data_IF_957096149887
#
_entry.id   IF_957096149887
#
_cell.length_a   1.000
_cell.length_b   1.000
_cell.length_c   1.000
_cell.angle_alpha   90.00
_cell.angle_beta   90.00
_cell.angle_gamma   90.00
#
_symmetry.space_group_name_H-M   'P 1'
#
loop_
_entity.id
_entity.type
_entity.pdbx_description
1 polymer ?
#
# COMPACT_ATOMS: atom_id res chain seq x y z
N UNK A 1 0.59 21.97 11.43
CA UNK A 1 0.14 23.27 12.06
C UNK A 1 0.91 23.95 13.13
N UNK A 2 1.06 23.22 13.95
CA UNK A 2 2.08 23.58 15.08
C UNK A 2 3.84 23.65 14.23
N UNK A 3 4.51 22.40 13.89
CA UNK A 3 5.74 22.81 13.47
C UNK A 3 6.16 23.55 12.28
N UNK A 4 5.35 24.01 11.55
CA UNK A 4 5.40 24.86 10.49
C UNK A 4 4.18 25.42 10.01
N UNK A 5 3.98 26.49 11.07
CA UNK A 5 2.50 27.27 10.75
C UNK A 5 2.40 28.38 9.68
N UNK A 6 3.41 29.04 9.09
CA UNK A 6 3.05 29.87 7.82
C UNK A 6 3.24 29.11 6.71
N UNK A 7 3.80 27.71 6.63
CA UNK A 7 3.65 26.76 5.69
C UNK A 7 1.91 26.02 5.46
N UNK A 8 1.75 25.97 6.31
CA UNK A 8 0.03 25.87 6.47
C UNK A 8 -0.51 26.66 6.26
N UNK A 9 -0.74 27.49 6.43
CA UNK A 9 -1.98 28.87 6.36
C UNK A 9 -1.97 29.11 4.91
N UNK A 10 -0.33 29.38 4.09
CA UNK A 10 -0.09 29.47 3.30
C UNK A 10 -0.96 28.33 1.98
N UNK A 11 -0.26 26.76 2.28
CA UNK A 11 -1.32 26.09 2.15
C UNK A 11 -2.77 25.64 1.84
N UNK A 12 -3.24 26.03 3.28
CA UNK A 12 -4.91 25.97 3.48
C UNK A 12 -5.43 26.58 2.57
N UNK A 13 -5.16 28.20 2.58
CA UNK A 13 -5.52 29.21 1.97
C UNK A 13 -5.51 29.07 0.51
N UNK A 14 -4.31 28.28 0.04
CA UNK A 14 -4.25 28.20 -1.33
C UNK A 14 -5.03 27.08 -1.92
N UNK A 15 -5.15 26.04 -1.19
CA UNK A 15 -6.52 24.68 -1.44
C UNK A 15 -7.59 24.91 -1.37
N UNK A 16 -8.09 26.22 -0.35
CA UNK A 16 -9.65 26.42 -0.17
C UNK A 16 -9.86 27.64 -1.24
N UNK A 17 -9.09 28.48 -1.91
CA UNK A 17 -9.20 29.54 -3.08
C UNK A 17 -9.96 28.06 -4.83
N UNK A 18 -8.68 27.06 -4.65
CA UNK A 18 -8.92 25.85 -5.79
C UNK A 18 -10.44 24.93 -5.39
N UNK A 19 -10.92 24.80 -4.09
CA UNK A 19 -11.72 23.94 -3.82
C UNK A 19 -12.72 23.64 -4.15
N UNK A 20 -13.41 25.24 -5.05
CA UNK A 20 -14.97 25.35 -5.12
C UNK A 20 -15.46 24.20 -6.82
N UNK A 21 -14.72 25.15 -8.08
CA UNK A 21 -14.29 23.86 -9.05
C UNK A 21 -14.11 22.48 -9.01
N UNK A 22 -13.47 22.08 -8.48
CA UNK A 22 -12.72 20.80 -8.05
C UNK A 22 -13.80 19.95 -7.54
N UNK A 23 -14.64 20.08 -6.74
CA UNK A 23 -15.71 19.60 -6.01
C UNK A 23 -16.35 19.10 -7.26
N UNK A 24 -17.20 19.43 -7.67
CA UNK A 24 -18.10 19.45 -8.74
C UNK A 24 -17.28 18.68 -10.17
N UNK A 25 -16.14 18.81 -10.85
CA UNK A 25 -15.46 17.94 -11.64
C UNK A 25 -15.57 16.43 -10.65
N UNK A 26 -14.99 16.54 -9.54
CA UNK A 26 -14.47 15.14 -8.87
C UNK A 26 -16.06 14.37 -8.81
N UNK A 27 -17.50 14.89 -8.37
CA UNK A 27 -18.73 14.40 -8.36
C UNK A 27 -18.84 14.37 -9.54
N UNK A 28 -19.15 14.70 -10.69
CA UNK A 28 -19.34 14.53 -12.15
C UNK A 28 -18.16 13.09 -12.38
N UNK A 29 -16.54 13.01 -12.26
CA UNK A 29 -16.00 11.53 -12.26
C UNK A 29 -16.54 10.81 -11.55
N UNK A 30 -16.84 11.12 -9.83
CA UNK A 30 -17.47 9.82 -9.61
C UNK A 30 -18.61 9.23 -9.95
N UNK A 31 -19.88 10.51 -10.23
CA UNK A 31 -20.56 9.70 -10.72
C UNK A 31 -21.20 9.13 -12.57
N UNK A 32 -20.12 9.43 -13.01
CA UNK A 32 -19.84 8.86 -14.40
C UNK A 32 -18.91 7.16 -14.10
N UNK A 33 -18.31 7.11 -13.07
CA UNK A 33 -17.71 6.14 -12.86
C UNK A 33 -18.65 5.44 -12.01
N UNK A 34 -19.55 5.19 -11.48
CA UNK A 34 -20.94 4.96 -10.57
C UNK A 34 -21.85 4.28 -11.72
N UNK A 35 -21.94 4.97 -12.68
CA UNK A 35 -23.09 4.72 -13.62
C UNK A 35 -22.48 3.78 -14.38
N UNK A 36 -21.00 3.96 -15.23
CA UNK A 36 -20.09 2.37 -15.59
C UNK A 36 -20.61 1.14 -14.97
N UNK A 37 -20.38 1.26 -13.34
CA UNK A 37 -20.08 0.44 -12.67
C UNK A 37 -21.55 -0.78 -12.63
N UNK A 38 -22.58 0.49 -12.54
CA UNK A 38 -23.62 -0.53 -12.59
C UNK A 38 -24.08 -0.99 -13.74
N UNK A 39 -24.01 -0.24 -14.76
CA UNK A 39 -24.21 -0.97 -16.31
C UNK A 39 -23.23 -2.24 -16.52
N UNK A 40 -22.35 -2.36 -15.85
CA UNK A 40 -21.63 -3.74 -15.62
C UNK A 40 -22.21 -4.95 -14.51
N UNK A 41 -22.78 -4.51 -13.76
CA UNK A 41 -23.07 -5.26 -12.42
C UNK A 41 -22.32 -5.42 -11.16
N UNK A 42 -21.66 -4.38 -11.46
CA UNK A 42 -20.63 -4.22 -10.10
C UNK A 42 -20.91 -3.31 -8.89
N UNK A 43 -21.23 -3.70 -7.68
CA UNK A 43 -21.58 -3.04 -6.42
C UNK A 43 -20.20 -2.80 -6.07
N UNK A 44 -20.04 -0.86 -5.95
CA UNK A 44 -19.17 -0.43 -5.40
C UNK A 44 -19.62 0.91 -4.86
N UNK A 45 -18.45 0.98 -3.82
CA UNK A 45 -18.88 3.00 -3.47
C UNK A 45 -17.75 3.29 -3.62
N UNK A 46 -18.17 4.49 -4.73
CA UNK A 46 -17.14 5.25 -4.98
C UNK A 46 -17.20 6.66 -4.52
N UNK A 47 -15.97 7.51 -3.97
CA UNK A 47 -15.96 8.27 -2.92
C UNK A 47 -14.54 9.57 -3.92
N UNK A 48 -14.93 10.76 -3.99
CA UNK A 48 -13.80 11.66 -4.03
C UNK A 48 -12.84 11.78 -2.92
N UNK A 49 -11.78 11.84 -3.37
CA UNK A 49 -10.52 11.43 -2.30
C UNK A 49 -9.93 13.19 -2.26
N UNK A 50 -10.03 14.06 -0.62
CA UNK A 50 -8.95 15.13 -0.45
C UNK A 50 -8.21 14.95 -0.23
N UNK A 51 -6.69 15.71 -1.20
CA UNK A 51 -5.65 15.47 -0.40
C UNK A 51 -5.41 16.01 0.73
N UNK A 52 -5.03 15.73 1.94
CA UNK A 52 -4.25 15.98 3.68
C UNK A 52 -2.91 16.94 2.94
N UNK A 53 -3.16 17.75 4.02
CA UNK A 53 -2.35 19.36 3.55
C UNK A 53 -0.88 18.79 3.54
N UNK A 54 -0.92 18.16 4.82
CA UNK A 54 0.43 17.62 5.25
C UNK A 54 0.86 16.61 4.21
N UNK A 55 0.43 15.70 3.07
CA UNK A 55 0.40 15.32 2.29
C UNK A 55 1.18 15.95 1.14
N UNK A 56 0.27 16.59 0.57
CA UNK A 56 0.51 17.88 -0.20
C UNK A 56 1.93 18.27 -0.35
N UNK A 57 2.19 19.08 1.08
CA UNK A 57 3.27 19.77 1.77
C UNK A 57 4.52 18.60 1.50
N UNK A 58 4.55 17.25 2.13
CA UNK A 58 5.63 16.67 2.23
C UNK A 58 5.62 16.00 0.35
N UNK A 59 5.09 15.76 -0.26
CA UNK A 59 4.97 15.43 -1.64
C UNK A 59 5.47 16.51 -2.41
N UNK A 60 5.68 17.93 -2.58
CA UNK A 60 6.08 19.33 -2.66
C UNK A 60 7.45 19.14 -2.22
N UNK A 61 7.99 18.85 -0.93
CA UNK A 61 9.03 18.97 -0.84
C UNK A 61 9.92 18.00 -1.21
N UNK A 62 9.84 17.05 -0.98
CA UNK A 62 10.85 15.14 -1.54
C UNK A 62 10.13 15.86 -2.94
N UNK A 63 9.56 15.79 -3.43
CA UNK A 63 9.91 15.94 -4.92
C UNK A 63 9.95 16.87 -5.98
N UNK A 64 10.24 18.05 -5.07
CA UNK A 64 10.76 19.48 -5.42
C UNK A 64 9.64 19.91 -6.77
N UNK A 65 8.10 19.85 -6.35
CA UNK A 65 7.24 20.05 -7.29
C UNK A 65 7.01 21.02 -6.71
N UNK A 66 6.35 22.32 -7.68
CA UNK A 66 4.93 23.14 -7.52
C UNK A 66 3.62 22.58 -6.60
N UNK A 67 2.99 23.40 -6.17
CA UNK A 67 1.63 23.67 -5.51
C UNK A 67 1.06 23.22 -6.68
N UNK A 68 0.70 23.73 -7.49
CA UNK A 68 0.14 23.36 -8.69
C UNK A 68 0.14 21.61 -9.09
N UNK A 69 1.48 21.19 -9.51
CA UNK A 69 1.40 20.47 -10.42
C UNK A 69 0.90 18.60 -9.05
N UNK A 70 1.15 19.32 -7.88
CA UNK A 70 1.05 18.35 -6.72
C UNK A 70 -0.55 18.24 -6.31
N UNK A 71 -1.53 19.55 -6.50
CA UNK A 71 -2.56 19.92 -6.26
C UNK A 71 -3.76 19.44 -7.24
N UNK A 72 -3.61 19.88 -8.66
CA UNK A 72 -3.83 19.69 -10.05
C UNK A 72 -4.39 18.06 -10.17
N UNK A 73 -4.46 17.07 -9.36
CA UNK A 73 -4.52 15.91 -9.79
C UNK A 73 -5.65 15.53 -8.64
N UNK A 74 -6.91 14.92 -9.39
CA UNK A 74 -8.51 14.59 -8.96
C UNK A 74 -7.93 12.75 -8.50
N UNK A 75 -8.05 13.27 -7.52
CA UNK A 75 -8.19 11.21 -6.43
C UNK A 75 -9.86 10.78 -6.26
N UNK A 76 -10.10 9.36 -6.77
CA UNK A 76 -10.91 8.76 -6.57
C UNK A 76 -10.83 7.38 -6.09
N UNK A 77 -11.31 7.27 -4.87
CA UNK A 77 -11.57 6.06 -4.40
C UNK A 77 -12.59 5.26 -4.43
N UNK A 78 -12.11 3.73 -4.89
CA UNK A 78 -13.13 2.66 -5.37
C UNK A 78 -13.70 1.59 -4.16
N UNK A 79 -14.47 1.69 -3.15
CA UNK A 79 -14.15 0.54 -1.88
C UNK A 79 -15.45 -0.71 -2.89
N UNK A 80 -14.91 -1.97 -3.10
CA UNK A 80 -15.48 -3.38 -3.46
C UNK A 80 -15.99 -4.10 -2.33
N UNK A 81 -16.26 -5.35 -2.38
CA UNK A 81 -16.28 -6.53 -1.52
C UNK A 81 -15.22 -7.17 -1.61
N UNK A 82 -14.58 -7.43 -3.10
CA UNK A 82 -13.96 -8.86 -2.96
C UNK A 82 -12.18 -8.36 -3.94
N UNK A 83 -11.38 -8.89 -3.87
CA UNK A 83 -10.16 -8.62 -4.70
C UNK A 83 -10.70 -9.12 -6.07
N UNK A 84 -11.44 -9.91 -6.39
CA UNK A 84 -11.76 -10.17 -8.19
C UNK A 84 -12.35 -8.77 -8.23
N UNK A 85 -13.80 -8.59 -7.76
CA UNK A 85 -13.99 -6.89 -8.03
C UNK A 85 -12.87 -5.60 -8.18
N UNK A 86 -11.87 -6.10 -7.39
CA UNK A 86 -10.93 -4.53 -7.52
C UNK A 86 -10.42 -4.96 -9.01
N UNK A 87 -9.95 -6.02 -9.84
CA UNK A 87 -9.47 -6.28 -10.88
C UNK A 87 -10.57 -5.97 -11.94
N UNK A 88 -11.35 -6.22 -11.61
CA UNK A 88 -13.01 -6.06 -12.50
C UNK A 88 -13.19 -4.39 -12.69
N UNK A 89 -12.97 -3.77 -11.58
CA UNK A 89 -13.33 -1.91 -11.45
C UNK A 89 -12.11 -1.70 -11.99
N UNK A 90 -10.84 -2.18 -12.32
CA UNK A 90 -9.60 -1.81 -12.83
C UNK A 90 -10.07 -2.04 -14.22
N UNK A 91 -10.44 -2.78 -14.99
CA UNK A 91 -10.57 -3.04 -16.19
C UNK A 91 -11.73 -2.06 -16.64
N UNK A 92 -12.63 -1.58 -15.75
CA UNK A 92 -13.73 -0.48 -16.13
C UNK A 92 -13.59 0.54 -16.18
N UNK A 93 -12.70 0.88 -15.48
CA UNK A 93 -12.38 2.12 -15.32
C UNK A 93 -10.51 2.40 -16.37
N UNK A 94 -10.00 1.31 -16.87
CA UNK A 94 -9.43 1.56 -17.70
C UNK A 94 -9.96 1.84 -19.22
N UNK A 95 -11.35 0.90 -19.23
CA UNK A 95 -12.46 1.70 -20.71
C UNK A 95 -12.68 2.86 -20.85
N UNK A 96 -13.26 3.51 -19.48
CA UNK A 96 -13.67 4.74 -19.53
C UNK A 96 -12.66 5.93 -19.61
N UNK A 97 -11.11 5.44 -18.98
CA UNK A 97 -9.85 6.64 -18.68
C UNK A 97 -8.54 5.66 -19.40
N UNK A 98 -7.95 6.67 -20.49
CA UNK A 98 -6.46 5.84 -21.01
C UNK A 98 -6.01 5.67 -19.70
N UNK A 99 -4.93 5.09 -19.38
CA UNK A 99 -4.03 4.63 -18.28
C UNK A 99 -2.57 5.44 -18.82
N UNK A 100 -2.17 6.29 -17.70
CA UNK A 100 -0.75 6.47 -17.98
C UNK A 100 0.10 5.11 -17.94
N UNK A 101 0.97 5.04 -19.29
CA UNK A 101 2.14 4.04 -18.99
C UNK A 101 2.64 4.21 -17.47
N UNK A 102 3.05 3.25 -17.07
CA UNK A 102 4.22 3.18 -16.03
C UNK A 102 3.67 3.92 -14.53
N UNK A 103 1.96 3.90 -14.38
CA UNK A 103 1.57 4.22 -13.26
C UNK A 103 0.66 3.61 -12.51
N UNK A 104 0.66 2.72 -13.19
CA UNK A 104 0.03 1.87 -12.47
C UNK A 104 0.77 0.87 -11.27
N UNK A 105 -0.06 0.73 -10.14
CA UNK A 105 0.74 -0.25 -9.16
C UNK A 105 -0.38 -0.91 -8.53
N UNK A 106 0.02 -1.99 -8.20
CA UNK A 106 -0.60 -3.30 -7.61
C UNK A 106 -0.36 -3.47 -6.20
N UNK A 107 -0.46 -2.75 -5.28
CA UNK A 107 -0.26 -3.17 -3.68
C UNK A 107 -1.09 -4.21 -3.21
N UNK A 108 -2.13 -4.91 -4.28
CA UNK A 108 -2.69 -6.06 -3.35
C UNK A 108 -1.89 -7.06 -3.46
N UNK A 109 -1.14 -7.39 -4.43
CA UNK A 109 -0.34 -8.25 -5.07
C UNK A 109 1.48 -7.90 -4.63
N UNK A 110 1.28 -7.05 -3.95
CA UNK A 110 2.39 -6.18 -3.47
C UNK A 110 2.89 -4.97 -2.55
N UNK A 111 1.86 -5.76 -1.28
CA UNK A 111 1.87 -4.80 -0.40
C UNK A 111 2.85 -4.25 0.32
N UNK A 112 2.72 -3.26 0.79
CA UNK A 112 3.71 -2.03 0.98
C UNK A 112 3.90 -2.78 2.73
N UNK A 113 5.00 -2.46 3.32
CA UNK A 113 5.93 -3.12 4.76
C UNK A 113 4.84 -2.62 5.95
N UNK A 114 4.07 -1.42 5.73
CA UNK A 114 2.89 -1.02 6.44
C UNK A 114 1.55 -2.20 6.55
N UNK A 115 1.19 -2.89 5.83
CA UNK A 115 0.18 -3.95 5.28
C UNK A 115 -0.22 -3.26 4.72
N UNK A 116 -0.37 -1.63 3.73
CA UNK A 116 -1.38 -1.18 3.15
C UNK A 116 -1.59 -2.04 1.47
N UNK A 117 -2.75 -2.36 1.23
CA UNK A 117 -3.47 -2.64 0.06
C UNK A 117 -4.21 -2.02 -0.64
N UNK A 118 -4.33 -2.04 -2.52
CA UNK A 118 -5.03 -1.41 -2.58
C UNK A 118 -4.17 -1.44 -4.37
N UNK A 119 -5.08 -0.91 -5.54
CA UNK A 119 -4.65 -0.96 -6.68
C UNK A 119 -4.73 0.61 -7.33
N UNK A 120 -3.62 0.83 -7.36
CA UNK A 120 -3.20 2.45 -8.05
C UNK A 120 -3.10 3.05 -9.46
N UNK A 121 -4.08 3.29 -9.67
CA UNK A 121 -3.56 3.75 -11.12
C UNK A 121 -3.88 5.29 -12.11
N UNK A 122 -2.91 6.05 -12.24
CA UNK A 122 -2.92 7.35 -13.16
C UNK A 122 -3.59 7.23 -14.30
N UNK A 123 -5.01 8.02 -14.51
CA UNK A 123 -5.45 7.98 -15.75
C UNK A 123 -5.12 9.35 -16.39
N UNK A 124 -5.58 9.80 -18.14
CA UNK A 124 -5.59 10.76 -18.37
C UNK A 124 -7.57 11.54 -18.19
N UNK A 125 -7.28 12.66 -17.34
CA UNK A 125 -8.87 13.07 -16.75
C UNK A 125 -9.01 13.94 -17.99
N UNK A 126 -10.31 14.73 -17.96
CA UNK A 126 -11.29 15.84 -18.34
C UNK A 126 -10.07 17.26 -18.17
N UNK A 127 -9.97 17.39 -19.63
CA UNK A 127 -9.09 18.84 -19.54
C UNK A 127 -7.43 18.53 -19.28
N UNK A 128 -7.49 16.86 -19.70
CA UNK A 128 -5.80 16.78 -19.58
C UNK A 128 -5.37 16.75 -18.09
N UNK A 129 -6.02 17.03 -16.86
CA UNK A 129 -5.75 16.85 -15.57
C UNK A 129 -5.94 15.35 -15.35
N UNK A 130 -4.88 15.24 -14.64
CA UNK A 130 -4.36 13.49 -13.96
C UNK A 130 -5.77 12.99 -13.02
N UNK A 131 -5.97 12.06 -13.56
CA UNK A 131 -7.11 10.90 -12.47
C UNK A 131 -6.28 10.24 -11.61
N UNK A 132 -6.29 9.62 -10.24
CA UNK A 132 -5.77 9.09 -10.03
C UNK A 132 -6.82 8.23 -8.77
N UNK A 133 -7.03 7.12 -9.26
CA UNK A 133 -7.74 6.25 -9.32
C UNK A 133 -7.11 5.07 -8.17
N UNK A 134 -7.91 4.62 -6.96
CA UNK A 134 -7.61 3.99 -5.57
C UNK A 134 -8.44 3.00 -5.41
N UNK A 135 -8.62 1.65 -5.67
CA UNK A 135 -9.24 0.16 -6.03
C UNK A 135 -9.08 -0.64 -4.84
N UNK A 136 -9.67 -0.82 -3.71
CA UNK A 136 -9.87 -2.07 -2.68
C UNK A 136 -11.03 -2.40 -1.94
N UNK A 137 -10.74 -3.46 -1.68
CA UNK A 137 -11.87 -4.17 -0.64
C UNK A 137 -12.27 -2.93 0.99
N UNK A 138 -13.51 -3.29 1.37
CA UNK A 138 -13.69 -3.12 2.21
C UNK A 138 -12.27 -2.95 3.67
N UNK A 139 -12.23 -4.65 3.95
CA UNK A 139 -10.95 -4.70 4.65
C UNK A 139 -10.09 -3.85 4.72
N UNK A 140 -9.23 -3.88 3.31
CA UNK A 140 -8.49 -3.12 2.80
C UNK A 140 -8.39 -1.50 3.38
N UNK A 141 -9.31 -1.40 3.44
CA UNK A 141 -10.08 0.06 3.35
C UNK A 141 -9.83 0.08 4.68
N UNK A 142 -10.50 -0.26 6.02
CA UNK A 142 -10.16 -0.13 7.17
C UNK A 142 -8.85 -0.30 7.61
N UNK A 143 -8.12 -1.04 7.00
CA UNK A 143 -6.74 -1.40 7.81
C UNK A 143 -5.64 -0.53 7.31
N UNK A 144 -6.05 0.11 5.97
CA UNK A 144 -5.48 1.38 5.22
C UNK A 144 -5.94 2.76 6.48
N UNK A 145 -7.02 3.39 6.85
CA UNK A 145 -7.58 4.17 7.81
C UNK A 145 -7.05 4.20 9.10
N UNK A 146 -7.22 2.84 9.60
CA UNK A 146 -7.05 2.87 10.92
C UNK A 146 -5.86 1.48 11.15
N UNK A 147 -5.13 1.39 10.46
CA UNK A 147 -3.87 0.79 10.87
C UNK A 147 -4.15 -0.91 11.25
N UNK A 148 -3.00 -1.30 11.59
CA UNK A 148 -2.59 -2.58 12.29
C UNK A 148 -3.16 -2.75 13.60
N UNK A 149 -3.07 -1.89 14.24
CA UNK A 149 -3.45 -2.43 15.68
C UNK A 149 -5.18 -2.07 16.08
N UNK A 150 -5.60 -1.38 15.24
CA UNK A 150 -7.11 -1.08 15.30
C UNK A 150 -7.50 -2.11 14.65
N UNK A 151 -7.41 -2.17 13.47
CA UNK A 151 -8.29 -3.77 12.49
C UNK A 151 -8.09 -4.97 13.15
N UNK A 152 -7.03 -5.15 14.61
CA UNK A 152 -7.38 -6.62 15.40
C UNK A 152 -8.16 -6.19 16.31
N UNK A 153 -9.00 -5.12 16.82
CA UNK A 153 -9.96 -5.18 17.76
C UNK A 153 -11.23 -5.16 17.06
N UNK A 154 -10.89 -4.83 15.46
CA UNK A 154 -12.28 -5.47 14.54
C UNK A 154 -12.38 -6.90 14.41
N UNK A 155 -11.38 -7.60 14.17
CA UNK A 155 -11.69 -8.65 14.01
C UNK A 155 -11.88 -9.80 15.43
N UNK A 156 -11.75 -9.30 16.47
CA UNK A 156 -11.67 -10.10 18.00
C UNK A 156 -13.03 -9.74 18.65
N UNK A 157 -14.59 -9.38 17.23
CA UNK A 157 -15.83 -9.60 17.81
C UNK A 157 -16.58 -10.76 17.24
N UNK A 158 -15.78 -12.03 15.88
CA UNK A 158 -16.22 -13.24 16.03
C UNK A 158 -15.29 -14.14 16.80
N UNK A 159 -15.33 -14.96 17.11
CA UNK A 159 -15.53 -16.16 17.49
C UNK A 159 -14.37 -17.39 17.29
N UNK A 160 -12.91 -16.94 17.10
CA UNK A 160 -12.10 -17.44 17.45
C UNK A 160 -10.92 -16.97 18.04
N UNK A 161 -10.80 -16.80 19.28
CA UNK A 161 -10.15 -16.11 20.47
C UNK A 161 -8.67 -16.53 21.08
N UNK A 162 -8.59 -17.87 21.06
CA UNK A 162 -7.97 -18.65 21.88
C UNK A 162 -6.01 -18.71 21.58
N UNK A 163 -5.96 -18.87 20.22
CA UNK A 163 -4.41 -19.06 20.20
C UNK A 163 -4.26 -17.68 19.93
N UNK A 164 -4.84 -17.35 18.88
CA UNK A 164 -4.28 -16.04 18.29
C UNK A 164 -4.01 -14.57 19.53
N UNK A 165 -5.05 -15.04 20.37
CA UNK A 165 -4.97 -13.68 20.93
C UNK A 165 -4.16 -13.45 22.29
N UNK A 166 -3.85 -15.11 22.84
CA UNK A 166 -2.50 -15.37 23.73
C UNK A 166 -1.12 -14.65 22.92
N UNK A 167 -0.62 -15.37 21.84
CA UNK A 167 0.32 -14.72 20.86
C UNK A 167 0.70 -13.21 21.00
N UNK A 168 -1.07 -12.55 21.03
CA UNK A 168 -1.00 -10.64 20.85
C UNK A 168 -0.22 -10.23 22.20
N UNK A 169 -1.44 -11.00 23.37
CA UNK A 169 -1.16 -10.87 24.43
C UNK A 169 0.14 -11.28 24.95
N UNK A 170 1.06 -12.22 24.28
CA UNK A 170 2.64 -12.45 24.57
C UNK A 170 3.33 -10.99 23.61
N UNK A 171 2.84 -10.81 22.86
CA UNK A 171 3.94 -9.73 22.14
C UNK A 171 3.52 -8.29 22.80
N UNK A 172 1.90 -8.19 23.18
CA UNK A 172 1.93 -6.75 24.08
C UNK A 172 3.02 -6.70 25.11
N UNK A 173 2.62 -8.12 26.23
CA UNK A 173 3.41 -7.78 27.29
C UNK A 173 5.19 -7.64 26.86
N UNK A 174 5.58 -8.07 25.77
CA UNK A 174 7.19 -7.89 25.67
C UNK A 174 7.62 -6.64 24.99
N UNK A 175 6.26 -6.16 24.29
CA UNK A 175 6.89 -4.54 24.26
C UNK A 175 6.60 -3.72 25.35
N UNK A 176 5.48 -3.80 26.50
CA UNK A 176 5.35 -3.56 27.60
C UNK A 176 6.54 -3.73 28.56
N UNK A 177 7.35 -4.59 28.62
CA UNK A 177 8.75 -4.75 29.08
C UNK A 177 10.38 -4.16 28.43
N UNK A 178 9.93 -3.97 27.30
CA UNK A 178 10.59 -3.67 26.15
C UNK A 178 10.94 -2.09 26.90
N UNK A 179 9.37 -1.43 26.73
CA UNK A 179 9.33 0.02 27.54
C UNK A 179 9.83 0.45 28.83
N UNK A 180 9.46 -0.69 29.82
CA UNK A 180 10.05 -1.16 31.17
C UNK A 180 11.60 -0.95 31.35
N UNK A 181 12.20 -1.40 29.77
CA UNK A 181 13.80 -1.88 30.12
C UNK A 181 14.67 -0.43 29.06
N UNK A 182 13.89 0.29 27.92
CA UNK A 182 14.40 1.03 27.26
C UNK A 182 14.55 2.35 27.99
N UNK A 183 15.59 2.90 29.20
CA UNK A 183 15.57 3.91 29.38
C UNK A 183 14.96 5.48 28.18
N UNK A 184 15.78 5.05 27.05
CA UNK A 184 15.60 6.01 26.03
C UNK A 184 14.57 5.72 24.73
N UNK A 185 13.68 6.72 24.99
CA UNK A 185 12.81 6.73 23.45
C UNK A 185 12.75 6.62 22.32
N UNK A 186 14.47 7.24 22.04
CA UNK A 186 14.80 6.51 20.29
C UNK A 186 15.10 5.43 19.97
N UNK A 187 15.63 4.75 21.29
CA UNK A 187 15.99 3.56 20.88
C UNK A 187 14.97 2.42 21.08
N UNK A 188 14.16 2.92 21.86
CA UNK A 188 12.90 2.05 21.31
C UNK A 188 11.91 2.13 20.25
N UNK A 189 12.38 3.17 19.26
CA UNK A 189 11.92 3.70 17.86
C UNK A 189 12.73 3.37 17.06
N UNK A 190 13.88 2.84 17.55
CA UNK A 190 14.69 1.85 16.55
C UNK A 190 14.43 0.35 16.41
N UNK A 191 14.61 -0.19 18.02
CA UNK A 191 13.82 -1.72 18.14
C UNK A 191 12.35 -1.82 17.79
N UNK A 192 11.45 -0.74 17.61
CA UNK A 192 10.73 -0.96 17.27
C UNK A 192 10.38 -0.90 15.16
N UNK A 193 11.07 -0.44 14.63
CA UNK A 193 11.09 -0.60 13.52
C UNK A 193 12.17 -1.61 12.56
N UNK A 194 13.05 -2.30 14.28
CA UNK A 194 13.69 -3.39 13.31
C UNK A 194 13.12 -4.85 13.77
N UNK A 195 12.08 -4.45 14.73
CA UNK A 195 10.48 -5.58 14.94
C UNK A 195 9.59 -5.78 13.83
N UNK A 196 9.12 -4.52 13.22
CA UNK A 196 8.25 -4.43 12.39
C UNK A 196 8.18 -5.47 11.10
N UNK A 197 9.47 -6.39 10.68
CA UNK A 197 9.73 -7.52 10.10
C UNK A 197 11.34 -7.87 10.21
N UNK A 198 11.12 -9.02 11.89
CA UNK A 198 12.59 -9.26 11.70
C UNK A 198 12.70 -10.51 10.73
N UNK A 199 13.45 -10.31 9.42
CA UNK A 199 14.62 -11.77 8.63
C UNK A 199 13.28 -12.57 7.35
N UNK A 200 12.60 -11.72 6.71
CA UNK A 200 12.20 -12.26 5.52
C UNK A 200 12.29 -11.29 4.26
N UNK A 201 13.39 -12.28 3.17
CA UNK A 201 13.06 -11.59 1.59
C UNK A 201 12.46 -12.56 0.90
N UNK A 202 11.95 -11.86 0.27
CA UNK A 202 10.61 -12.41 -0.81
C UNK A 202 11.41 -12.66 -2.17
N UNK A 203 11.53 -13.87 -2.63
CA UNK A 203 12.34 -14.51 -3.69
C UNK A 203 11.67 -14.68 -4.80
N UNK A 204 11.14 -14.27 -6.13
CA UNK A 204 10.49 -14.65 -7.26
C UNK A 204 11.00 -15.71 -8.17
N UNK A 205 10.19 -16.96 -8.16
CA UNK A 205 10.37 -18.02 -9.28
C UNK A 205 10.46 -17.20 -10.68
N UNK A 206 11.40 -18.54 -11.61
CA UNK A 206 11.07 -17.96 -12.98
C UNK A 206 9.79 -18.29 -13.36
N UNK A 207 8.58 -18.63 -12.50
CA UNK A 207 7.14 -19.07 -13.04
C UNK A 207 6.68 -18.30 -12.23
N UNK A 208 6.77 -17.03 -11.34
CA UNK A 208 6.53 -15.65 -11.01
C UNK A 208 5.94 -16.59 -9.49
N UNK A 209 5.77 -17.34 -8.59
CA UNK A 209 5.50 -17.58 -7.57
C UNK A 209 6.68 -17.07 -6.23
N UNK A 210 6.21 -16.30 -5.41
CA UNK A 210 6.64 -15.96 -4.65
C UNK A 210 7.42 -16.73 -3.30
N UNK A 211 8.44 -16.86 -2.69
CA UNK A 211 8.89 -17.75 -1.50
C UNK A 211 9.63 -17.18 -0.92
N UNK A 212 8.91 -17.03 0.58
CA UNK A 212 9.63 -16.30 1.75
C UNK A 212 10.94 -16.80 2.39
N UNK A 213 11.89 -16.69 2.74
CA UNK A 213 13.01 -16.75 2.92
C UNK A 213 14.08 -16.07 3.97
N UNK A 214 14.81 -16.81 4.78
CA UNK A 214 14.97 -15.97 6.11
C UNK A 214 15.97 -14.33 5.50
N UNK A 215 15.99 -13.78 5.88
CA UNK A 215 16.93 -12.68 5.48
C UNK A 215 18.54 -12.94 5.65
N UNK A 216 19.37 -12.77 4.38
CA UNK A 216 20.43 -13.37 4.12
C UNK A 216 20.73 -14.61 3.56
N UNK A 217 19.50 -15.28 3.58
CA UNK A 217 19.40 -16.79 2.80
C UNK A 217 20.03 -16.89 1.24
N UNK A 218 20.71 -18.16 1.19
CA UNK A 218 21.52 -18.01 -0.32
C UNK A 218 20.60 -18.54 -0.82
N UNK A 219 21.24 -18.54 -2.22
CA UNK A 219 20.73 -19.64 -3.17
C UNK A 219 20.18 -20.75 -2.85
N UNK A 220 21.30 -21.54 -2.53
CA UNK A 220 21.03 -23.22 -1.83
C UNK A 220 19.91 -23.33 -1.04
N UNK A 221 19.49 -21.99 -0.08
CA UNK A 221 18.20 -22.18 0.80
C UNK A 221 17.34 -22.24 -0.29
N UNK A 222 17.39 -21.24 -1.24
CA UNK A 222 16.19 -21.09 -2.26
C UNK A 222 15.76 -22.70 -2.88
N UNK A 223 16.76 -23.37 -2.98
CA UNK A 223 17.10 -24.52 -3.74
C UNK A 223 16.27 -25.45 -2.69
N UNK A 224 16.68 -25.57 -1.63
CA UNK A 224 15.77 -26.45 -0.98
C UNK A 224 14.69 -26.14 -0.24
N UNK A 225 14.26 -24.65 -0.39
CA UNK A 225 12.78 -24.07 -0.16
C UNK A 225 11.70 -24.58 -0.91
N UNK A 226 12.16 -24.84 -2.69
CA UNK A 226 11.86 -25.41 -3.70
C UNK A 226 11.51 -26.76 -3.40
N UNK A 227 12.57 -27.42 -3.77
CA UNK A 227 12.26 -28.77 -3.10
C UNK A 227 13.82 -29.82 -2.97
N UNK A 228 13.70 -30.76 -1.99
CA UNK A 228 15.07 -31.35 -1.25
C UNK A 228 15.47 -31.76 -2.75
N UNK A 229 15.14 -32.43 -3.60
CA UNK A 229 16.30 -33.09 -4.44
C UNK A 229 16.53 -31.93 -5.66
N UNK A 230 15.52 -30.53 -5.43
CA UNK A 230 16.55 -29.16 -6.51
C UNK A 230 17.48 -28.89 -5.53
N UNK A 231 17.83 -28.81 -4.43
CA UNK A 231 18.82 -28.30 -3.57
C UNK A 231 19.67 -29.22 -3.44
N UNK A 232 19.25 -31.03 -3.42
CA UNK A 232 20.86 -31.88 -3.53
C UNK A 232 21.34 -31.95 -5.01
N UNK A 233 20.18 -30.85 -5.77
CA UNK A 233 21.33 -31.20 -7.26
C UNK A 233 21.72 -29.91 -7.51
N UNK A 234 21.78 -28.76 -6.58
CA UNK A 234 22.30 -27.52 -7.20
C UNK A 234 23.67 -27.39 -7.28
N UNK A 235 23.71 -26.99 -8.52
CA UNK A 235 25.42 -26.91 -8.93
C UNK A 235 25.72 -25.31 -9.07
N UNK A 236 24.52 -24.49 -9.71
CA UNK A 236 24.72 -23.08 -9.75
C UNK A 236 23.57 -22.23 -9.61
N UNK A 237 23.66 -20.89 -9.57
CA UNK A 237 22.23 -20.20 -9.33
C UNK A 237 22.25 -19.23 -10.47
N UNK A 238 21.09 -18.61 -10.76
CA UNK A 238 21.09 -17.38 -11.60
C UNK A 238 20.17 -16.60 -10.81
N UNK A 239 20.32 -15.02 -10.82
CA UNK A 239 19.46 -14.37 -9.84
C UNK A 239 19.65 -12.87 -11.15
N UNK A 240 18.40 -12.49 -11.24
CA UNK A 240 18.53 -11.67 -12.25
C UNK A 240 18.75 -11.51 -13.82
N UNK A 241 18.69 -12.93 -14.18
CA UNK A 241 18.93 -13.39 -15.57
C UNK A 241 21.05 -13.52 -15.31
N UNK A 242 21.48 -12.75 -14.17
CA UNK A 242 23.04 -13.31 -13.71
C UNK A 242 23.70 -14.28 -13.05
N UNK A 243 24.86 -15.03 -13.65
CA UNK A 243 25.28 -16.23 -13.15
C UNK A 243 25.62 -16.01 -11.81
N UNK A 244 25.29 -15.83 -10.72
CA UNK A 244 25.82 -15.78 -8.97
C UNK A 244 26.44 -17.20 -8.12
N UNK A 245 27.63 -16.57 -7.76
CA UNK A 245 28.16 -18.02 -6.49
C UNK A 245 26.64 -18.20 -5.84
N UNK A 246 26.88 -19.61 -5.54
CA UNK A 246 25.63 -20.40 -4.19
C UNK A 246 25.58 -19.78 -3.31
N UNK A 247 26.97 -18.96 -2.85
CA UNK A 247 26.61 -18.56 -1.37
C UNK A 247 26.14 -16.83 -1.19
N UNK A 248 25.57 -16.39 -2.41
CA UNK A 248 25.30 -15.29 -2.66
C UNK A 248 24.09 -15.02 -1.84
N UNK A 249 24.08 -13.70 -0.96
CA UNK A 249 23.07 -13.66 -0.26
C UNK A 249 21.35 -13.15 -1.18
N UNK A 250 20.25 -13.47 -0.82
CA UNK A 250 18.49 -12.76 -1.64
C UNK A 250 18.59 -11.91 -0.92
N UNK A 251 18.06 -10.76 -2.11
CA UNK A 251 17.21 -9.48 -1.42
C UNK A 251 16.52 -8.89 -2.10
#
# INVERSE_FOLDING_TARGET
SHLHPLRFRVLQEAVRRLSGNRREIVGQLESRIQTRLEEENIQARVMGRGKHLWGIYRKMRDKRLPFKDVYDVYAVRIVVDVVDTCYRVLGVVHNLYKPYMNRFKDYIAIPKANGYQSLHTVLFGPNSVPIEVQIRTEEMHVMAEVGVAAHWRYKSGDGQSGHTQQRAREWLQKLLDMQRRAGNPVEFLESVKVDLFPDEVYVFTPRGEIVDLPRGATAVDFAYAIHSDVGNTCVGAKVDRRLVPLRTPLT
#
